data_IF_988120839789
#
_entry.id   IF_988120839789
#
_cell.length_a   1.000
_cell.length_b   1.000
_cell.length_c   1.000
_cell.angle_alpha   90.00
_cell.angle_beta   90.00
_cell.angle_gamma   90.00
#
_symmetry.space_group_name_H-M   'P 1'
#
loop_
_entity.id
_entity.type
_entity.pdbx_description
1 polymer ?
#
# COMPACT_ATOMS: atom_id res chain seq x y z
N UNK A 1 -2.84 -6.34 13.21
CA UNK A 1 -1.64 -5.68 12.45
C UNK A 1 -0.75 -5.27 13.60
N UNK A 2 0.78 -5.78 13.12
CA UNK A 2 1.64 -5.16 14.10
C UNK A 2 2.38 -4.29 13.29
N UNK A 3 2.46 -2.99 13.44
CA UNK A 3 3.89 -2.45 12.88
C UNK A 3 5.42 -1.90 13.46
N UNK A 4 6.37 -2.77 13.18
CA UNK A 4 7.60 -2.70 13.54
C UNK A 4 8.54 -1.11 12.79
N UNK A 5 8.43 -0.46 13.28
CA UNK A 5 9.74 0.81 12.80
C UNK A 5 10.52 0.32 13.12
N UNK A 6 11.78 0.43 12.04
CA UNK A 6 13.10 0.07 12.01
C UNK A 6 13.80 1.01 12.70
N UNK A 7 15.20 0.63 13.65
CA UNK A 7 15.94 1.72 13.80
C UNK A 7 16.79 2.14 12.92
N UNK A 8 16.96 1.25 11.98
CA UNK A 8 18.35 1.36 10.55
C UNK A 8 17.02 0.89 9.46
N UNK A 9 17.12 2.05 8.66
CA UNK A 9 15.85 1.36 7.45
C UNK A 9 16.41 -0.02 6.45
N UNK A 10 15.54 -0.63 5.99
CA UNK A 10 16.18 -1.99 5.38
C UNK A 10 16.42 -1.69 4.00
N UNK A 11 17.99 -1.73 3.64
CA UNK A 11 17.78 -1.16 2.28
C UNK A 11 17.53 -2.83 1.36
N UNK A 12 16.90 -1.95 -0.32
CA UNK A 12 15.98 -2.86 -0.90
C UNK A 12 16.25 -1.86 -2.48
N UNK A 13 17.55 -2.45 -3.04
CA UNK A 13 18.14 -1.78 -4.18
C UNK A 13 17.97 -0.17 -3.95
N UNK A 14 17.72 0.88 -4.16
CA UNK A 14 17.54 2.04 -4.24
C UNK A 14 16.92 2.77 -3.44
N UNK A 15 16.16 1.77 -2.96
CA UNK A 15 14.58 2.13 -1.90
C UNK A 15 15.01 1.70 -0.49
N UNK A 16 14.20 2.85 0.59
CA UNK A 16 14.52 2.48 2.15
C UNK A 16 13.61 2.09 2.40
N UNK A 17 13.61 0.72 3.27
CA UNK A 17 12.20 0.80 3.90
C UNK A 17 12.10 1.23 5.15
N UNK A 18 11.40 2.08 6.28
CA UNK A 18 11.72 2.41 7.70
C UNK A 18 10.41 1.53 8.49
N UNK A 19 9.64 0.70 8.09
CA UNK A 19 8.74 0.02 8.59
C UNK A 19 8.28 -1.60 8.12
N UNK A 20 8.00 -2.12 8.80
CA UNK A 20 7.48 -3.71 8.59
C UNK A 20 5.68 -3.76 9.03
N UNK A 21 4.67 -4.05 8.32
CA UNK A 21 3.95 -4.81 8.43
C UNK A 21 4.12 -6.08 8.55
N UNK A 22 3.80 -6.75 9.86
CA UNK A 22 3.21 -8.37 10.39
C UNK A 22 2.02 -8.61 10.48
N UNK A 23 1.53 -8.76 9.93
CA UNK A 23 -0.24 -9.26 9.90
C UNK A 23 -0.30 -10.57 10.85
N UNK A 24 -0.74 -10.63 11.69
CA UNK A 24 -1.31 -11.78 12.76
C UNK A 24 -2.12 -12.83 11.74
N UNK A 25 -2.03 -14.67 12.06
CA UNK A 25 -2.40 -15.51 11.03
C UNK A 25 -4.32 -15.01 11.22
N UNK A 26 -4.69 -15.25 10.42
CA UNK A 26 -6.10 -15.14 9.99
C UNK A 26 -6.64 -16.32 9.05
N UNK A 27 -7.77 -16.50 8.80
CA UNK A 27 -8.18 -17.43 8.20
C UNK A 27 -7.51 -17.36 6.46
N UNK A 28 -6.95 -16.40 5.63
CA UNK A 28 -6.65 -16.57 4.50
C UNK A 28 -5.38 -17.45 4.54
N UNK A 29 -5.04 -18.25 3.97
CA UNK A 29 -3.06 -19.32 3.51
C UNK A 29 -3.15 -18.36 2.79
N UNK A 30 -1.14 -18.71 3.40
CA UNK A 30 -0.33 -17.84 2.37
C UNK A 30 0.66 -19.17 1.93
N UNK A 31 0.42 -19.50 0.65
CA UNK A 31 1.72 -21.02 0.25
C UNK A 31 3.28 -20.75 0.77
N UNK A 32 3.41 -19.42 0.89
CA UNK A 32 4.45 -18.82 1.33
C UNK A 32 4.65 -18.15 2.19
N UNK A 33 5.33 -17.97 3.55
CA UNK A 33 5.34 -17.18 4.90
C UNK A 33 7.03 -16.34 4.41
N UNK A 34 6.57 -15.37 4.17
CA UNK A 34 7.49 -14.18 4.16
C UNK A 34 7.17 -12.34 3.43
N UNK A 35 8.13 -12.32 2.82
CA UNK A 35 7.79 -10.93 1.95
C UNK A 35 6.58 -11.18 1.04
N UNK A 36 5.65 -10.38 1.45
CA UNK A 36 4.14 -10.93 0.34
C UNK A 36 4.44 -9.33 -0.41
N UNK A 37 4.23 -8.43 -0.11
CA UNK A 37 4.17 -6.96 -0.69
C UNK A 37 5.19 -5.61 -0.06
N UNK A 38 5.22 -5.02 -0.70
CA UNK A 38 5.70 -3.47 -0.83
C UNK A 38 4.87 -2.13 -0.77
N UNK A 39 4.68 -1.17 0.11
CA UNK A 39 4.24 -0.12 0.00
C UNK A 39 4.61 0.95 -0.33
N UNK A 40 4.47 1.86 -1.49
CA UNK A 40 5.21 3.13 -1.65
C UNK A 40 3.64 4.40 -1.01
N UNK A 41 4.52 5.15 -0.74
CA UNK A 41 3.45 6.71 -0.10
C UNK A 41 3.79 7.29 -1.35
N UNK A 42 2.21 8.16 -1.63
CA UNK A 42 2.58 8.92 -3.23
C UNK A 42 1.45 10.32 -2.53
N UNK A 43 2.15 11.46 -2.61
CA UNK A 43 1.90 12.24 -1.99
C UNK A 43 0.60 12.66 -2.64
N UNK A 44 -0.63 12.65 -1.55
CA UNK A 44 -2.13 12.99 -2.61
C UNK A 44 -2.62 13.50 -1.17
N UNK A 45 -4.06 14.45 -1.64
CA UNK A 45 -4.93 14.55 -0.80
C UNK A 45 -6.04 13.78 -0.90
N UNK A 46 -6.19 12.61 -2.07
CA UNK A 46 -7.44 11.80 -1.99
C UNK A 46 -7.51 11.18 -0.70
N UNK A 47 -8.64 11.29 -0.75
CA UNK A 47 -9.87 10.90 0.76
C UNK A 47 -10.65 9.40 0.12
N UNK A 48 -10.58 9.29 -1.47
CA UNK A 48 -11.33 8.01 -1.84
C UNK A 48 -10.32 7.25 -3.27
N UNK A 49 -10.61 5.91 -3.20
CA UNK A 49 -10.02 5.14 -4.41
C UNK A 49 -9.76 5.67 -5.39
N UNK A 50 -11.57 6.23 -5.68
CA UNK A 50 -11.42 7.11 -7.30
C UNK A 50 -10.76 7.61 -7.28
N UNK A 51 -10.53 9.02 -6.25
CA UNK A 51 -9.66 10.73 -6.36
C UNK A 51 -8.21 9.83 -6.51
N UNK A 52 -7.86 8.70 -5.62
CA UNK A 52 -6.44 7.98 -5.69
C UNK A 52 -6.20 7.75 -7.24
N UNK A 53 -7.11 7.30 -7.63
CA UNK A 53 -6.78 6.36 -9.02
C UNK A 53 -6.71 7.28 -9.83
N UNK A 54 -7.47 8.56 -10.14
CA UNK A 54 -7.56 9.57 -11.03
C UNK A 54 -6.32 9.93 -10.99
N UNK A 55 -5.37 10.46 -9.36
CA UNK A 55 -4.19 11.29 -9.09
C UNK A 55 -3.07 10.71 -9.71
N UNK A 56 -2.82 8.88 -9.93
CA UNK A 56 -1.88 8.35 -9.95
C UNK A 56 -2.21 8.39 -11.13
N UNK A 57 -3.41 7.86 -12.36
CA UNK A 57 -3.18 8.74 -13.96
C UNK A 57 -2.59 9.70 -13.93
N UNK A 58 -3.03 10.64 -13.23
CA UNK A 58 -2.15 12.29 -13.32
C UNK A 58 -0.74 12.42 -13.45
N UNK A 59 0.16 11.67 -12.14
CA UNK A 59 0.98 11.36 -11.44
C UNK A 59 2.27 10.31 -12.34
N UNK A 60 1.52 9.40 -13.15
CA UNK A 60 2.09 7.93 -13.30
C UNK A 60 1.44 8.02 -14.94
N UNK A 61 1.86 8.89 -15.67
CA UNK A 61 1.02 9.12 -17.16
C UNK A 61 1.49 8.04 -17.94
N UNK A 62 2.98 7.62 -17.64
CA UNK A 62 3.09 5.93 -18.46
C UNK A 62 2.76 4.73 -18.10
N UNK A 63 2.05 5.04 -16.91
CA UNK A 63 0.98 4.02 -16.31
C UNK A 63 0.16 2.88 -17.45
N UNK A 64 0.22 2.45 -18.29
CA UNK A 64 -1.19 1.83 -19.21
C UNK A 64 -2.00 0.73 -18.01
N UNK A 65 -2.96 2.05 -17.72
CA UNK A 65 -3.89 1.68 -17.02
C UNK A 65 -4.57 0.02 -17.64
N UNK A 66 -4.99 0.60 -18.91
CA UNK A 66 -5.75 -0.60 -19.74
C UNK A 66 -5.23 -2.13 -19.80
N UNK A 67 -4.01 -1.97 -20.68
CA UNK A 67 -2.96 -3.15 -20.54
C UNK A 67 -2.76 -3.75 -19.72
N UNK A 68 -3.31 -3.59 -18.36
CA UNK A 68 -2.48 -4.30 -17.07
C UNK A 68 -3.15 -5.69 -16.79
N UNK A 69 -4.34 -5.50 -17.38
CA UNK A 69 -5.40 -7.00 -17.13
C UNK A 69 -4.27 -7.74 -18.49
N UNK A 70 -3.87 -7.26 -19.53
CA UNK A 70 -3.58 -7.97 -20.67
C UNK A 70 -2.50 -8.74 -20.07
N UNK A 71 -1.06 -7.38 -19.48
CA UNK A 71 0.43 -7.99 -18.78
C UNK A 71 -0.11 -8.51 -17.54
N UNK A 72 -1.28 -9.26 -17.19
CA UNK A 72 -1.83 -10.23 -15.71
C UNK A 72 -1.37 -9.24 -14.54
N UNK A 73 -1.80 -7.98 -14.82
CA UNK A 73 -1.52 -6.88 -13.27
C UNK A 73 -3.09 -7.14 -12.62
N UNK A 74 -3.34 -7.86 -11.77
CA UNK A 74 -4.45 -7.80 -10.72
C UNK A 74 -4.64 -6.30 -10.16
N UNK A 75 -5.22 -5.33 -10.44
CA UNK A 75 -5.54 -4.58 -9.52
C UNK A 75 -6.64 -4.08 -8.72
N UNK A 76 -6.64 -3.67 -7.46
CA UNK A 76 -7.69 -4.12 -6.37
C UNK A 76 -7.53 -2.71 -5.77
N UNK A 77 -8.65 -1.86 -5.35
CA UNK A 77 -8.78 -0.82 -4.83
C UNK A 77 -9.39 -1.45 -3.15
N UNK A 78 -8.85 -0.47 -2.21
CA UNK A 78 -9.16 -0.72 -1.04
C UNK A 78 -9.05 0.89 -0.26
N UNK A 79 -10.06 0.85 0.46
CA UNK A 79 -10.20 2.01 1.72
C UNK A 79 -9.83 1.41 3.05
N UNK A 80 -8.89 0.65 3.66
CA UNK A 80 -9.14 -0.28 4.91
C UNK A 80 -9.52 0.87 6.08
N UNK A 81 -10.44 1.15 7.03
CA UNK A 81 -11.02 2.21 7.88
C UNK A 81 -10.89 1.32 9.04
N UNK A 82 -9.65 2.00 10.03
CA UNK A 82 -9.83 1.36 11.54
C UNK A 82 -10.91 1.72 12.32
N UNK A 83 -11.27 1.48 13.11
CA UNK A 83 -12.25 1.81 13.84
C UNK A 83 -12.02 3.40 14.80
N UNK A 84 -11.17 3.72 14.63
CA UNK A 84 -10.74 5.80 15.06
C UNK A 84 -10.15 5.88 13.98
N UNK A 85 -9.83 5.39 12.45
CA UNK A 85 -9.26 6.13 11.38
C UNK A 85 -10.13 7.51 11.75
N UNK A 86 -8.86 8.99 11.36
CA UNK A 86 -9.03 10.01 11.35
C UNK A 86 -8.33 10.62 9.79
N UNK A 87 -8.01 9.25 9.48
CA UNK A 87 -6.71 10.00 8.21
C UNK A 87 -7.09 8.49 7.12
N UNK A 88 -7.91 9.10 6.25
CA UNK A 88 -8.49 8.33 5.32
C UNK A 88 -7.08 7.94 4.63
N UNK A 89 -6.51 6.41 4.22
CA UNK A 89 -5.47 6.33 2.81
C UNK A 89 -6.13 5.15 2.32
N UNK A 90 -6.81 5.21 1.34
CA UNK A 90 -7.06 4.70 -0.22
C UNK A 90 -5.68 4.22 -0.80
N UNK A 91 -5.91 3.21 -1.09
CA UNK A 91 -4.75 1.83 -1.61
C UNK A 91 -5.37 1.46 -2.87
N UNK A 92 -4.29 1.44 -3.87
CA UNK A 92 -4.68 0.70 -5.18
C UNK A 92 -3.44 0.08 -5.22
N UNK A 93 -3.90 -1.76 -5.20
CA UNK A 93 -3.14 -2.36 -5.03
C UNK A 93 -2.31 -3.04 -6.44
N UNK A 94 -1.23 -3.43 -6.85
CA UNK A 94 -1.18 -4.27 -7.91
C UNK A 94 -0.48 -5.20 -7.69
N UNK A 95 -1.14 -6.81 -8.50
CA UNK A 95 -0.75 -8.01 -7.90
C UNK A 95 -0.48 -8.60 -9.18
N UNK A 96 1.00 -9.40 -9.61
CA UNK A 96 1.40 -9.89 -10.64
C UNK A 96 2.62 -11.23 -9.66
N UNK A 97 1.68 -12.37 -10.46
CA UNK A 97 3.05 -13.76 -10.23
C UNK A 97 3.27 -13.63 -8.61
N UNK A 98 2.16 -13.57 -7.41
CA UNK A 98 3.01 -13.48 -6.04
C UNK A 98 2.89 -12.47 -5.72
N UNK A 99 3.93 -11.25 -6.34
CA UNK A 99 4.35 -9.95 -5.83
C UNK A 99 3.44 -9.04 -5.92
N UNK A 100 3.59 -8.28 -4.85
CA UNK A 100 2.51 -6.98 -4.82
C UNK A 100 3.31 -5.91 -4.30
N UNK A 101 2.24 -4.49 -5.26
CA UNK A 101 2.38 -3.41 -4.79
C UNK A 101 1.62 -2.23 -4.45
N UNK A 102 2.02 -1.63 -3.34
CA UNK A 102 0.47 -1.15 -3.04
C UNK A 102 1.01 0.44 -2.60
N UNK A 103 0.09 1.49 -3.41
CA UNK A 103 0.28 3.16 -3.55
C UNK A 103 -1.05 3.91 -2.34
N UNK A 104 -0.62 4.30 -1.70
CA UNK A 104 -1.49 4.93 -0.81
C UNK A 104 -1.03 6.75 -0.35
N UNK A 105 -1.59 7.23 0.50
CA UNK A 105 -1.71 8.77 0.30
C UNK A 105 -0.56 9.13 1.51
N UNK A 106 -0.68 7.91 2.56
CA UNK A 106 -0.30 8.54 3.46
C UNK A 106 0.86 7.08 4.76
N UNK A 107 1.92 7.64 5.14
CA UNK A 107 3.00 6.77 5.46
C UNK A 107 2.11 5.88 6.43
N UNK A 108 2.18 4.53 7.19
CA UNK A 108 1.85 4.10 8.49
C UNK A 108 1.86 4.84 9.45
N UNK A 109 2.84 5.67 9.76
CA UNK A 109 3.48 6.23 10.82
C UNK A 109 2.29 7.64 11.01
N UNK A 110 2.09 8.04 10.21
CA UNK A 110 1.04 9.59 10.01
C UNK A 110 -0.10 8.69 10.57
N UNK A 111 -0.75 7.64 10.05
CA UNK A 111 -1.89 7.20 9.59
C UNK A 111 -2.43 6.78 11.45
N UNK A 112 -0.89 6.07 12.11
CA UNK A 112 -1.30 5.92 13.67
C UNK A 112 -1.25 7.03 14.93
N UNK A 113 -0.11 8.02 14.38
CA UNK A 113 0.31 9.50 15.05
C UNK A 113 -1.34 10.16 14.52
N UNK A 114 -2.39 9.42 13.69
CA UNK A 114 -3.81 10.58 13.87
C UNK A 114 -4.86 9.92 14.55
N UNK A 115 -4.26 8.98 14.89
CA UNK A 115 -5.14 7.57 15.72
C UNK A 115 -4.76 7.90 17.55
N UNK A 116 -3.58 8.53 17.78
CA UNK A 116 -3.12 8.62 18.89
C UNK A 116 -4.10 9.86 19.96
N UNK A 117 -4.62 10.34 19.38
CA UNK A 117 -5.51 11.95 19.78
C UNK A 117 -6.81 10.94 20.21
#
# INVERSE_FOLDING_TARGET
IIVIGFTQPLQVGDWTIEALELPYPSNKTYPQQGWEHIEFVIPSNARTTDELKQHLAEQLPSLDWSGLKEKQVKVKASSPAGEKERLPNPTIAFKKDGVCIKLHPCSLKAVLESESE
#
